data_IF_739018161623
#
_entry.id   IF_739018161623
#
_cell.length_a   1.000
_cell.length_b   1.000
_cell.length_c   1.000
_cell.angle_alpha   90.00
_cell.angle_beta   90.00
_cell.angle_gamma   90.00
#
_symmetry.space_group_name_H-M   'P 1'
#
loop_
_entity.id
_entity.type
_entity.pdbx_description
1 polymer ?
#
# COMPACT_ATOMS: atom_id res chain seq x y z
N UNK A 1 11.55 0.37 22.26
CA UNK A 1 11.37 -0.14 21.59
C UNK A 1 9.95 -1.17 21.83
N UNK A 2 8.71 -1.51 21.26
CA UNK A 2 7.82 -2.15 22.02
C UNK A 2 7.78 -3.76 21.40
N UNK A 3 9.04 -4.09 22.06
CA UNK A 3 8.76 -6.07 21.49
C UNK A 3 7.89 -6.55 21.78
N UNK A 4 7.00 -6.58 21.95
CA UNK A 4 5.36 -7.13 22.06
C UNK A 4 4.86 -6.67 20.69
N UNK A 5 4.82 -5.76 20.50
CA UNK A 5 3.84 -5.61 18.87
C UNK A 5 5.20 -5.83 17.58
N UNK A 6 6.40 -5.75 18.13
CA UNK A 6 7.51 -6.52 16.79
C UNK A 6 7.50 -7.89 17.13
N UNK A 7 7.48 -8.36 18.06
CA UNK A 7 7.07 -10.14 18.45
C UNK A 7 5.92 -10.48 17.47
N UNK A 8 4.80 -9.52 17.41
CA UNK A 8 3.48 -10.20 17.18
C UNK A 8 4.08 -9.96 15.40
N UNK A 9 3.97 -8.94 14.83
CA UNK A 9 4.50 -8.38 13.82
C UNK A 9 5.15 -9.60 12.75
N UNK A 10 6.38 -10.13 13.61
CA UNK A 10 7.74 -10.61 13.25
C UNK A 10 6.70 -12.54 13.08
N UNK A 11 5.96 -12.91 14.21
CA UNK A 11 5.23 -13.92 14.45
C UNK A 11 4.12 -14.00 12.69
N UNK A 12 3.46 -13.24 12.79
CA UNK A 12 2.32 -12.43 11.46
C UNK A 12 3.05 -13.03 10.35
N UNK A 13 4.44 -12.27 9.71
CA UNK A 13 5.07 -12.67 8.96
C UNK A 13 5.75 -13.90 8.61
N UNK A 14 6.17 -14.57 9.81
CA UNK A 14 6.84 -15.65 9.37
C UNK A 14 5.87 -17.02 10.07
N UNK A 15 4.70 -16.72 10.25
CA UNK A 15 4.10 -17.99 11.04
C UNK A 15 2.45 -17.70 10.09
N UNK A 16 2.08 -16.98 10.08
CA UNK A 16 0.84 -16.62 9.15
C UNK A 16 0.36 -17.43 7.86
N UNK A 17 -0.65 -17.93 7.46
CA UNK A 17 -1.05 -18.59 6.34
C UNK A 17 -0.62 -20.13 6.27
N UNK A 18 -0.07 -20.91 7.74
CA UNK A 18 0.76 -22.06 7.43
C UNK A 18 2.42 -21.94 7.46
N UNK A 19 2.58 -21.02 7.59
CA UNK A 19 4.07 -20.89 6.75
C UNK A 19 4.29 -19.37 5.93
N UNK A 20 3.07 -19.10 4.86
CA UNK A 20 3.33 -18.51 3.73
C UNK A 20 3.63 -17.29 4.11
N UNK A 21 3.35 -16.71 5.52
CA UNK A 21 3.00 -15.15 5.79
C UNK A 21 2.23 -14.72 5.74
N UNK A 22 1.79 -13.96 6.70
CA UNK A 22 0.22 -12.92 6.14
C UNK A 22 0.53 -11.87 5.81
N UNK A 23 -0.07 -10.85 5.05
CA UNK A 23 0.63 -9.47 4.39
C UNK A 23 0.10 -8.50 5.58
N UNK A 24 1.10 -8.35 5.73
CA UNK A 24 0.84 -6.74 6.78
C UNK A 24 1.34 -5.43 6.02
N UNK A 25 0.02 -4.59 6.14
CA UNK A 25 0.01 -3.36 5.61
C UNK A 25 -0.26 -2.15 6.89
N UNK A 26 0.40 -1.40 6.74
CA UNK A 26 0.79 -0.19 7.50
C UNK A 26 0.11 0.67 6.40
N UNK A 27 -0.27 2.15 7.07
CA UNK A 27 -0.37 3.41 6.81
C UNK A 27 0.60 3.95 6.67
N UNK A 28 1.43 4.84 6.10
CA UNK A 28 2.45 5.90 6.30
C UNK A 28 2.70 6.15 7.35
N UNK A 29 1.13 7.47 7.51
CA UNK A 29 0.95 8.73 8.27
C UNK A 29 0.71 9.77 7.67
N UNK A 30 0.57 10.47 8.28
CA UNK A 30 -0.33 12.32 8.24
C UNK A 30 0.53 13.15 8.26
N UNK A 31 1.69 13.23 8.69
CA UNK A 31 2.27 14.16 9.23
C UNK A 31 3.30 15.05 7.98
N UNK A 32 3.59 14.58 6.77
CA UNK A 32 3.76 15.18 5.82
C UNK A 32 5.77 14.98 5.93
N UNK A 33 6.10 14.30 6.76
CA UNK A 33 7.18 13.70 7.46
C UNK A 33 7.56 12.34 7.19
N UNK A 34 8.46 11.83 8.25
CA UNK A 34 9.25 10.16 7.82
C UNK A 34 8.65 8.96 8.24
N UNK A 35 8.28 8.29 7.82
CA UNK A 35 7.33 7.01 8.22
C UNK A 35 8.04 6.77 9.21
N UNK A 36 6.70 6.56 10.44
CA UNK A 36 7.22 6.79 11.82
C UNK A 36 6.66 4.77 12.23
N UNK A 37 6.93 4.51 13.47
CA UNK A 37 6.23 3.01 14.50
C UNK A 37 4.99 3.02 14.35
N UNK A 38 4.47 1.88 14.16
CA UNK A 38 4.97 0.43 14.22
C UNK A 38 5.02 0.10 12.29
N UNK A 39 5.03 1.62 11.81
CA UNK A 39 5.43 1.11 9.75
C UNK A 39 6.33 0.52 9.50
N UNK A 40 8.01 1.70 10.25
CA UNK A 40 9.02 1.49 10.12
C UNK A 40 9.84 0.41 10.99
N UNK A 41 8.85 -1.07 11.70
CA UNK A 41 9.52 -1.60 12.85
C UNK A 41 9.77 -2.85 11.93
N UNK A 42 9.73 -3.10 11.27
CA UNK A 42 9.92 -4.56 9.83
C UNK A 42 10.32 -3.70 8.08
N UNK A 43 11.39 -4.44 7.34
CA UNK A 43 10.98 -4.41 6.16
C UNK A 43 10.28 -5.02 4.96
N UNK A 44 9.45 -5.99 5.71
CA UNK A 44 8.48 -6.96 5.37
C UNK A 44 7.27 -6.23 5.07
N UNK A 45 6.94 -5.42 6.06
CA UNK A 45 5.87 -4.36 5.79
C UNK A 45 5.47 -3.98 5.03
N UNK A 46 4.70 -3.60 4.31
CA UNK A 46 3.97 -3.26 3.02
C UNK A 46 3.49 -1.52 3.29
N UNK A 47 4.09 -0.62 3.33
CA UNK A 47 3.82 0.81 4.07
C UNK A 47 3.28 1.56 2.23
N UNK A 48 2.31 1.88 3.05
CA UNK A 48 1.26 2.45 1.61
C UNK A 48 0.95 4.02 2.31
N UNK A 49 1.63 4.86 0.97
CA UNK A 49 1.24 6.61 0.98
C UNK A 49 0.39 6.72 0.46
N UNK A 50 -0.31 8.15 0.79
CA UNK A 50 -1.48 8.68 -0.22
C UNK A 50 -1.31 9.78 -1.26
N UNK A 51 -2.11 8.84 -2.05
CA UNK A 51 -1.99 9.55 -3.65
C UNK A 51 -3.11 10.87 -3.43
N UNK A 52 -2.68 11.96 -3.92
CA UNK A 52 -3.83 13.31 -4.05
C UNK A 52 -4.27 12.71 -5.51
N UNK A 53 -5.24 13.62 -5.78
CA UNK A 53 -6.29 13.39 -7.19
C UNK A 53 -5.54 14.43 -8.71
N UNK A 54 -4.60 14.80 -7.82
CA UNK A 54 -3.45 15.58 -8.71
C UNK A 54 -2.05 14.65 -9.19
N UNK A 55 -2.38 13.36 -9.24
CA UNK A 55 -1.65 12.64 -9.37
C UNK A 55 0.55 12.49 -9.09
N UNK A 56 0.11 13.56 -7.69
CA UNK A 56 1.00 13.18 -6.66
C UNK A 56 1.28 12.64 -5.32
N UNK A 57 2.44 12.26 -4.58
CA UNK A 57 1.80 12.62 -3.43
C UNK A 57 1.54 13.80 -2.71
N UNK A 58 0.36 13.05 -1.83
CA UNK A 58 -0.90 14.44 -0.73
C UNK A 58 0.23 14.69 -0.72
N UNK A 59 0.69 16.12 -0.38
CA UNK A 59 1.44 17.77 0.40
C UNK A 59 0.39 18.34 0.55
N UNK A 60 1.24 19.44 1.59
CA UNK A 60 -0.05 20.67 1.75
C UNK A 60 -0.25 21.06 0.95
N UNK A 61 0.64 21.33 -0.18
CA UNK A 61 0.69 21.85 -1.40
C UNK A 61 -0.35 21.69 -2.68
N UNK A 62 -0.76 20.24 -2.18
CA UNK A 62 -1.90 19.84 -3.46
C UNK A 62 -3.07 19.97 -3.78
N UNK A 63 -3.23 20.42 -4.96
CA UNK A 63 -4.54 20.65 -5.58
C UNK A 63 -5.75 20.79 -5.21
N UNK A 64 -6.05 19.49 -4.09
CA UNK A 64 -7.10 19.30 -3.34
C UNK A 64 -7.36 20.24 -2.26
N UNK A 65 -6.66 21.43 -1.77
CA UNK A 65 -6.97 22.28 -1.17
C UNK A 65 -6.48 22.03 0.53
N UNK A 66 -6.04 20.61 1.01
CA UNK A 66 -6.20 19.99 2.31
C UNK A 66 -4.36 20.27 2.98
N UNK A 67 -4.28 20.51 4.12
CA UNK A 67 -3.17 21.56 4.78
C UNK A 67 -2.54 20.09 4.92
N UNK A 68 -3.14 18.77 5.12
CA UNK A 68 -2.18 17.61 5.56
C UNK A 68 -0.95 17.23 4.41
N UNK A 69 -0.01 16.21 4.80
CA UNK A 69 0.63 15.48 3.54
C UNK A 69 0.74 13.98 3.98
N UNK A 70 0.97 12.97 3.18
CA UNK A 70 1.46 11.74 3.58
C UNK A 70 2.76 11.92 3.96
N UNK A 71 3.11 11.24 4.83
CA UNK A 71 4.66 10.67 5.12
C UNK A 71 5.07 9.49 4.26
N UNK A 72 6.99 9.99 4.27
CA UNK A 72 7.46 9.79 2.85
C UNK A 72 8.78 9.39 3.26
N UNK A 73 9.61 8.28 2.65
CA UNK A 73 10.97 8.27 3.56
C UNK A 73 11.41 6.68 2.77
N UNK A 74 12.22 6.03 3.40
CA UNK A 74 12.79 4.98 2.90
C UNK A 74 12.37 3.39 3.05
N UNK A 75 11.25 3.48 4.01
CA UNK A 75 9.84 2.45 4.56
C UNK A 75 8.88 2.64 3.61
N UNK A 76 8.48 3.74 2.71
CA UNK A 76 7.77 3.52 2.23
C UNK A 76 7.39 2.84 0.82
N UNK A 77 6.73 2.12 0.24
CA UNK A 77 6.35 1.15 -1.10
C UNK A 77 5.65 1.63 -1.72
N UNK A 78 4.51 1.59 -1.23
CA UNK A 78 3.71 2.06 -2.63
C UNK A 78 2.44 3.44 -2.33
N UNK A 79 2.04 4.12 -3.74
CA UNK A 79 0.98 4.72 -3.62
C UNK A 79 -0.50 3.71 -3.63
N UNK A 80 -1.22 4.71 -3.17
CA UNK A 80 -2.63 4.78 -3.47
C UNK A 80 -3.63 5.42 -3.25
N UNK A 81 -5.16 5.89 -3.91
CA UNK A 81 -5.92 6.70 -3.57
C UNK A 81 -5.74 7.25 -1.76
N UNK A 82 -5.90 8.31 -1.50
CA UNK A 82 -6.24 8.43 -0.36
C UNK A 82 -6.61 9.95 -0.10
N UNK A 83 -6.96 10.84 -0.64
CA UNK A 83 -7.73 12.25 -0.90
C UNK A 83 -9.16 11.67 -1.68
N UNK A 84 -10.45 12.33 -0.85
CA UNK A 84 -11.79 12.55 -1.27
C UNK A 84 -12.28 10.94 -1.59
N UNK A 85 -11.57 10.08 -1.02
CA UNK A 85 -12.51 8.98 -0.90
C UNK A 85 -13.43 8.63 -0.74
N UNK A 86 -14.51 8.10 -2.30
CA UNK A 86 -15.98 7.95 -1.61
C UNK A 86 -15.58 6.39 -1.04
N UNK A 87 -16.47 6.23 0.05
CA UNK A 87 -17.08 4.89 0.89
C UNK A 87 -18.17 5.07 1.69
N UNK A 88 -18.21 3.78 2.03
CA UNK A 88 -19.42 3.56 3.09
C UNK A 88 -19.45 4.26 4.48
N UNK A 89 -20.43 5.12 4.72
CA UNK A 89 -20.21 5.61 6.17
C UNK A 89 -21.71 5.22 7.40
N UNK A 90 -21.67 5.46 8.34
CA UNK A 90 -22.63 5.34 9.32
C UNK A 90 -23.56 5.81 8.61
N UNK A 91 -25.02 4.37 9.10
CA UNK A 91 -26.47 5.20 8.57
C UNK A 91 -26.70 6.31 9.08
N UNK A 92 -27.16 7.18 7.90
CA UNK A 92 -28.09 8.18 8.28
C UNK A 92 -27.35 9.38 8.60
N UNK A 93 -28.10 9.93 9.55
CA UNK A 93 -27.51 10.93 10.33
C UNK A 93 -26.12 11.06 11.28
N UNK A 94 -25.68 9.67 11.47
CA UNK A 94 -24.83 9.64 12.89
C UNK A 94 -23.45 9.49 12.30
N UNK A 95 -23.80 9.49 10.93
CA UNK A 95 -22.27 9.59 10.04
C UNK A 95 -21.24 10.58 9.47
N UNK A 96 -20.59 10.85 9.40
CA UNK A 96 -20.00 12.06 8.46
C UNK A 96 -20.91 12.62 7.24
N UNK A 97 -21.94 11.99 6.79
CA UNK A 97 -22.51 12.53 6.20
C UNK A 97 -24.25 12.16 6.37
N UNK A 98 -25.14 12.92 5.89
CA UNK A 98 -26.55 12.55 5.96
C UNK A 98 -27.05 11.21 5.12
N UNK A 99 -25.98 10.81 4.61
CA UNK A 99 -26.61 9.17 3.70
C UNK A 99 -25.87 8.04 4.22
N UNK A 100 -26.11 7.13 3.55
CA UNK A 100 -25.01 5.87 4.03
C UNK A 100 -23.67 5.71 3.69
N UNK A 101 -23.66 7.10 3.02
CA UNK A 101 -22.39 7.25 2.11
C UNK A 101 -21.36 8.31 2.77
N UNK A 102 -19.73 8.11 2.60
CA UNK A 102 -19.44 10.15 2.46
C UNK A 102 -18.50 10.11 1.06
N UNK A 103 -18.13 11.13 0.48
CA UNK A 103 -17.46 11.80 -0.58
C UNK A 103 -16.15 12.34 -0.25
N UNK A 104 -15.63 12.14 1.13
CA UNK A 104 -14.50 13.25 1.74
C UNK A 104 -13.88 12.33 2.52
N UNK A 105 -13.56 11.05 2.91
CA UNK A 105 -12.93 10.35 3.47
C UNK A 105 -11.27 10.22 2.94
N UNK A 106 -10.30 11.31 3.94
CA UNK A 106 -9.34 11.25 3.91
C UNK A 106 -8.37 10.31 4.30
N UNK A 107 -6.73 10.50 4.11
CA UNK A 107 -5.76 10.28 4.74
C UNK A 107 -5.03 8.87 4.17
N UNK A 108 -3.73 9.00 4.67
CA UNK A 108 -2.93 7.22 3.95
C UNK A 108 -3.92 6.32 5.16
N UNK A 109 -4.74 6.00 6.11
CA UNK A 109 -5.68 5.27 6.43
C UNK A 109 -6.54 5.25 5.19
N UNK A 110 -7.15 5.77 4.22
CA UNK A 110 -7.88 5.77 3.35
C UNK A 110 -7.13 4.87 2.39
N UNK A 111 -5.77 5.26 1.60
CA UNK A 111 -4.74 4.26 1.06
C UNK A 111 -4.59 2.92 1.23
N UNK A 112 -4.57 2.73 2.35
CA UNK A 112 -3.93 1.55 2.97
C UNK A 112 -4.70 0.39 2.78
N UNK A 113 -6.46 0.70 3.13
CA UNK A 113 -7.14 -0.58 2.29
C UNK A 113 -7.29 -0.77 0.99
N UNK A 114 -7.00 -0.20 0.04
CA UNK A 114 -6.94 -0.69 -1.38
C UNK A 114 -5.51 -1.54 -1.63
N UNK A 115 -4.65 -1.31 -1.10
CA UNK A 115 -3.85 -2.73 -0.91
C UNK A 115 -3.98 -3.82 -0.45
N UNK A 116 -4.46 -3.92 1.08
CA UNK A 116 -4.73 -4.74 1.45
C UNK A 116 -5.60 -5.41 0.71
N UNK A 117 -6.77 -5.26 -0.29
CA UNK A 117 -7.69 -5.00 -0.66
C UNK A 117 -6.94 -5.88 -2.26
N UNK A 118 -6.08 -5.47 -2.72
CA UNK A 118 -5.18 -5.63 -3.88
C UNK A 118 -4.20 -6.96 -3.66
N UNK A 119 -3.50 -7.03 -1.95
CA UNK A 119 -3.03 -7.97 -1.63
C UNK A 119 -4.27 -9.32 -1.45
N UNK A 120 -5.74 -9.36 -0.96
CA UNK A 120 -6.64 -9.70 -1.19
C UNK A 120 -7.00 -10.75 -2.38
N UNK A 121 -7.07 -9.89 -3.59
CA UNK A 121 -7.58 -10.48 -4.95
C UNK A 121 -5.94 -11.27 -5.53
N UNK A 122 -4.70 -10.71 -5.50
CA UNK A 122 -3.65 -11.82 -5.67
C UNK A 122 -3.76 -12.77 -4.93
N UNK A 123 -3.95 -13.34 -3.86
CA UNK A 123 -4.24 -14.46 -3.06
C UNK A 123 -5.15 -15.05 -3.40
N UNK A 124 -6.61 -14.54 -3.74
CA UNK A 124 -7.43 -15.65 -4.54
C UNK A 124 -7.24 -15.90 -5.85
N UNK A 125 -6.71 -15.29 -6.62
CA UNK A 125 -5.85 -15.60 -7.69
C UNK A 125 -5.27 -16.98 -7.60
N UNK A 126 -4.03 -16.80 -6.46
CA UNK A 126 -2.96 -17.75 -6.69
C UNK A 126 -3.11 -17.64 -4.58
N UNK A 127 -3.34 -18.79 -4.21
CA UNK A 127 -3.47 -18.60 -2.38
C UNK A 127 -1.80 -19.46 -2.41
N UNK A 128 -1.33 -19.78 -2.82
CA UNK A 128 0.03 -20.22 -2.74
C UNK A 128 1.62 -19.73 -2.57
N UNK A 129 1.49 -18.17 -2.63
CA UNK A 129 2.20 -17.11 -2.51
C UNK A 129 2.59 -17.03 -1.32
N UNK A 130 3.93 -16.96 -0.96
CA UNK A 130 4.35 -16.41 0.22
C UNK A 130 3.95 -15.05 0.31
N UNK A 131 4.64 -14.01 1.33
CA UNK A 131 4.03 -12.62 1.82
C UNK A 131 4.39 -11.66 0.74
N UNK A 132 6.21 -12.01 0.67
CA UNK A 132 7.30 -11.30 0.26
C UNK A 132 6.91 -11.33 -1.75
N UNK A 133 6.37 -12.84 -2.12
CA UNK A 133 5.98 -12.68 -3.48
C UNK A 133 4.63 -11.87 -4.05
N UNK A 134 4.12 -11.89 -2.78
CA UNK A 134 2.52 -10.76 -2.93
C UNK A 134 3.33 -9.41 -2.56
N UNK A 135 3.85 -9.29 -2.22
CA UNK A 135 5.02 -7.83 -1.86
C UNK A 135 5.69 -7.29 -2.92
N UNK A 136 6.18 -8.23 -3.69
CA UNK A 136 6.52 -8.38 -5.14
C UNK A 136 6.07 -7.95 -6.14
N UNK A 137 4.75 -8.68 -6.21
CA UNK A 137 3.57 -8.60 -7.38
C UNK A 137 2.97 -6.71 -7.19
N UNK A 138 3.30 -6.74 -6.09
CA UNK A 138 2.42 -5.14 -5.60
C UNK A 138 3.61 -3.90 -6.21
N UNK A 139 4.80 -4.04 -5.64
CA UNK A 139 5.38 -3.26 -5.92
C UNK A 139 6.47 -3.41 -7.63
N UNK A 140 6.61 -4.27 -8.07
CA UNK A 140 6.17 -4.43 -9.50
C UNK A 140 5.41 -4.22 -10.41
N UNK A 141 4.00 -4.24 -10.12
CA UNK A 141 3.04 -3.57 -11.16
C UNK A 141 2.97 -2.31 -11.03
N UNK A 142 3.35 -1.54 -9.99
CA UNK A 142 3.34 -0.47 -9.41
C UNK A 142 3.17 0.68 -10.52
N UNK A 143 2.18 1.45 -11.04
CA UNK A 143 2.41 2.78 -12.22
C UNK A 143 3.48 3.40 -11.74
N UNK A 144 4.60 4.07 -12.53
CA UNK A 144 5.79 5.17 -12.36
C UNK A 144 4.74 6.60 -12.94
N UNK A 145 4.01 7.12 -12.07
CA UNK A 145 3.34 8.28 -12.42
C UNK A 145 3.63 9.45 -11.49
N UNK A 146 3.42 10.74 -11.96
CA UNK A 146 3.30 12.24 -11.37
C UNK A 146 5.04 12.47 -11.97
N UNK A 147 5.03 13.74 -11.81
CA UNK A 147 6.45 14.42 -12.43
C UNK A 147 7.95 13.73 -10.99
N UNK A 148 7.90 12.68 -10.72
CA UNK A 148 8.81 12.08 -10.16
C UNK A 148 10.25 11.37 -10.65
N UNK A 149 11.47 11.69 -9.98
CA UNK A 149 12.85 10.44 -10.80
C UNK A 149 12.35 8.99 -9.74
N UNK A 150 12.49 8.02 -10.64
CA UNK A 150 12.09 6.36 -10.23
C UNK A 150 13.74 6.24 -10.27
N UNK A 151 14.47 5.96 -9.81
CA UNK A 151 15.92 5.16 -10.26
C UNK A 151 15.90 3.38 -9.24
N UNK A 152 16.90 2.89 -9.74
CA UNK A 152 17.41 1.84 -9.28
C UNK A 152 18.10 2.25 -8.09
N UNK A 153 17.94 1.42 -7.43
CA UNK A 153 18.42 2.46 -5.43
C UNK A 153 18.51 0.78 -4.46
N UNK A 154 19.78 0.98 -4.26
CA UNK A 154 20.32 0.08 -3.44
C UNK A 154 19.53 -0.24 -1.99
N UNK A 155 19.00 -1.77 -1.74
CA UNK A 155 17.74 -2.24 -1.01
C UNK A 155 16.46 -2.38 -1.25
N UNK A 156 16.19 -1.98 -2.49
CA UNK A 156 14.67 -1.91 -3.10
C UNK A 156 14.68 -2.74 -4.28
N UNK A 157 14.56 -4.13 -4.31
CA UNK A 157 14.78 -4.89 -5.00
C UNK A 157 14.07 -5.45 -6.37
N UNK A 158 12.49 -4.62 -6.22
CA UNK A 158 11.32 -4.70 -6.85
C UNK A 158 11.27 -3.47 -8.18
N UNK A 159 12.59 -3.37 -8.73
CA UNK A 159 12.38 -2.04 -9.55
C UNK A 159 12.76 -0.83 -9.06
N UNK A 160 12.49 0.28 -9.94
CA UNK A 160 12.61 1.55 -9.81
C UNK A 160 11.78 2.05 -8.48
N UNK A 161 12.37 2.75 -8.16
CA UNK A 161 11.72 3.54 -6.64
C UNK A 161 12.17 5.01 -6.40
N UNK A 162 11.33 5.54 -5.63
CA UNK A 162 11.11 7.31 -5.29
C UNK A 162 10.67 7.26 -4.32
N UNK A 163 11.83 8.11 -3.04
CA UNK A 163 11.64 8.67 -1.88
C UNK A 163 10.02 8.88 -1.55
N UNK A 164 9.64 9.00 -2.20
CA UNK A 164 8.23 10.25 -2.20
C UNK A 164 6.58 9.03 -2.57
N UNK A 165 7.49 8.29 -3.73
CA UNK A 165 6.00 7.53 -4.35
C UNK A 165 6.46 6.17 -4.28
N UNK A 166 7.52 5.83 -3.19
CA UNK A 166 7.98 4.16 -3.39
C UNK A 166 8.36 3.96 -4.74
N UNK A 167 7.80 2.56 -4.82
CA UNK A 167 7.40 2.02 -6.33
C UNK A 167 6.44 2.32 -7.04
N UNK A 168 5.31 3.40 -6.80
CA UNK A 168 4.89 3.82 -7.76
C UNK A 168 2.84 3.98 -7.23
N UNK A 169 2.22 4.32 -7.60
CA UNK A 169 0.80 3.63 -7.91
C UNK A 169 0.25 2.74 -7.99
N UNK A 170 -0.33 2.43 -7.08
CA UNK A 170 -0.58 0.36 -7.41
C UNK A 170 -1.85 0.21 -8.67
N UNK A 171 -0.87 -0.51 -9.45
CA UNK A 171 -2.20 -1.10 -10.15
C UNK A 171 -2.65 -2.83 -10.33
N UNK A 172 -3.93 -2.64 -10.07
CA UNK A 172 -4.63 -3.56 -10.10
C UNK A 172 -4.70 -4.60 -11.30
N UNK A 173 -5.01 -3.72 -12.36
CA UNK A 173 -4.89 -5.21 -13.73
C UNK A 173 -3.80 -5.33 -13.95
N UNK A 174 -2.53 -5.08 -13.68
CA UNK A 174 -1.11 -5.46 -13.98
C UNK A 174 -0.67 -6.15 -13.14
N UNK A 175 -1.12 -5.79 -11.46
CA UNK A 175 -1.05 -7.17 -10.36
C UNK A 175 -1.74 -8.46 -10.60
N UNK A 176 -2.96 -8.12 -11.05
CA UNK A 176 -3.85 -9.72 -11.57
C UNK A 176 -3.18 -10.55 -12.72
N UNK A 177 -2.64 -10.08 -13.73
CA UNK A 177 -1.73 -10.00 -14.89
C UNK A 177 -0.71 -11.03 -14.63
N UNK A 178 -0.21 -10.27 -13.51
CA UNK A 178 1.73 -10.77 -13.12
C UNK A 178 1.04 -12.34 -12.63
N UNK A 179 -0.48 -12.03 -11.26
CA UNK A 179 -0.18 -12.95 -10.60
C UNK A 179 -0.69 -14.58 -11.65
N UNK A 180 -1.77 -14.47 -12.58
CA UNK A 180 -1.90 -15.34 -13.34
C UNK A 180 -0.87 -16.14 -14.15
N UNK A 181 0.20 -15.54 -14.41
CA UNK A 181 1.57 -15.67 -15.47
C UNK A 181 2.41 -16.29 -14.24
N UNK A 182 2.70 -15.98 -13.07
CA UNK A 182 3.49 -16.92 -12.11
C UNK A 182 2.14 -18.30 -11.65
N UNK A 183 1.09 -18.67 -12.02
CA UNK A 183 0.33 -19.13 -11.13
C UNK A 183 0.76 -20.28 -12.23
N UNK A 184 0.53 -20.14 -13.79
CA UNK A 184 0.72 -20.86 -14.64
C UNK A 184 1.94 -21.70 -14.76
N UNK A 185 2.70 -20.99 -14.60
CA UNK A 185 4.32 -20.92 -15.07
C UNK A 185 4.12 -21.91 -13.02
N UNK A 186 4.29 -22.29 -12.07
CA UNK A 186 3.60 -22.93 -10.93
C UNK A 186 3.23 -24.03 -11.59
N UNK A 187 2.02 -24.72 -12.61
CA UNK A 187 1.20 -25.52 -12.44
C UNK A 187 2.14 -26.10 -13.89
N UNK A 188 2.87 -25.80 -14.83
CA UNK A 188 3.55 -26.56 -15.63
C UNK A 188 3.24 -26.10 -16.86
N UNK A 189 2.43 -25.36 -17.45
CA UNK A 189 1.62 -24.96 -18.79
C UNK A 189 2.86 -24.28 -18.99
N UNK A 190 3.54 -24.46 -20.08
CA UNK A 190 4.16 -24.23 -21.53
C UNK A 190 4.23 -25.06 -22.17
#
# INVERSE_FOLDING_TARGET
QYTVIDDAIDNTLDNGRGGLGTIVVFSAGNGNGAVSYPANSDPRIIVVGAMSPCGERKNPSSCDGESWGSDFGAELDVMAPGVKVPTTDRQGSAGYHSSDYTQTFNGTSSACPHVAGLAGVILDLNPCLGHEQVAEIIAESAQKVGSYTYSFTSGYPYGHWNNEMGYGLIDIDRAMEMTKVLKYQSQGFY
#
